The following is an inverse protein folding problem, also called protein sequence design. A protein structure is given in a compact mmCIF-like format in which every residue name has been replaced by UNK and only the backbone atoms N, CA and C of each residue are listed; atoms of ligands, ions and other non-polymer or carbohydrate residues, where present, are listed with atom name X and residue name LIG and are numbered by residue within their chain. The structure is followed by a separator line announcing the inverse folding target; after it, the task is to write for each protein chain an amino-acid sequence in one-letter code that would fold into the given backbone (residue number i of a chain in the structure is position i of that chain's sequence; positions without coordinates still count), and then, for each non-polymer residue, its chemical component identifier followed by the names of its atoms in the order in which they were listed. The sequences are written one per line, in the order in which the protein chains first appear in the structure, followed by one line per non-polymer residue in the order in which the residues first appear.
data_IF_799717778073
#
_entry.id   IF_799717778073
#
_cell.length_a   1.000
_cell.length_b   1.000
_cell.length_c   1.000
_cell.angle_alpha   90.00
_cell.angle_beta   90.00
_cell.angle_gamma   90.00
#
_symmetry.space_group_name_H-M   'P 1'
#
loop_
_entity.id
_entity.type
_entity.pdbx_description
1 polymer ?
#
# COMPACT_ATOMS: atom_id res chain seq x y z
N UNK A 1 28.81 -29.85 -9.23
CA UNK A 1 27.27 -28.89 -9.28
C UNK A 1 27.89 -28.16 -7.98
N UNK A 2 28.03 -26.39 -8.36
CA UNK A 2 27.63 -25.56 -7.70
C UNK A 2 26.29 -25.67 -6.73
N UNK A 3 26.34 -26.09 -5.36
CA UNK A 3 24.99 -25.57 -5.08
C UNK A 3 24.78 -23.95 -4.69
N UNK A 4 24.05 -23.52 -5.57
CA UNK A 4 24.29 -22.56 -6.03
C UNK A 4 22.67 -22.28 -4.60
N UNK A 5 23.00 -21.74 -3.60
CA UNK A 5 22.63 -21.22 -2.53
C UNK A 5 21.31 -20.10 -3.13
N UNK A 6 20.47 -20.28 -3.22
CA UNK A 6 19.23 -19.29 -3.87
C UNK A 6 19.02 -18.43 -2.31
N UNK A 7 20.31 -16.99 -2.96
CA UNK A 7 19.70 -16.09 -1.64
C UNK A 7 18.53 -16.06 -1.26
N UNK A 8 17.64 -15.69 -0.61
CA UNK A 8 16.15 -15.21 -0.06
C UNK A 8 15.86 -14.11 -0.63
N UNK A 9 14.91 -13.94 -1.76
CA UNK A 9 14.72 -12.75 -2.78
C UNK A 9 13.61 -12.03 -1.50
N UNK A 10 14.06 -10.58 -1.33
CA UNK A 10 12.97 -9.30 -0.83
C UNK A 10 11.75 -8.96 -2.04
N UNK A 11 12.30 -9.02 -3.31
CA UNK A 11 11.54 -8.71 -4.78
C UNK A 11 12.03 -9.58 -5.99
N UNK A 12 11.87 -9.73 -7.21
CA UNK A 12 12.59 -9.97 -7.76
C UNK A 12 13.85 -9.52 -8.38
N UNK A 13 14.23 -7.80 -7.84
CA UNK A 13 15.62 -7.37 -8.14
C UNK A 13 16.61 -7.66 -7.66
N UNK A 14 16.33 -7.69 -5.62
CA UNK A 14 16.85 -7.55 -4.79
C UNK A 14 16.67 -8.68 -3.79
N UNK A 15 17.85 -9.20 -3.21
CA UNK A 15 17.90 -10.02 -2.20
C UNK A 15 17.86 -9.92 -0.88
N UNK A 16 18.39 -10.40 0.45
CA UNK A 16 18.29 -10.23 2.10
C UNK A 16 19.43 -9.98 1.57
N UNK A 17 20.36 -10.25 1.15
CA UNK A 17 21.92 -10.30 1.34
C UNK A 17 22.57 -8.66 0.42
N UNK A 18 21.63 -8.17 -0.62
CA UNK A 18 21.88 -7.13 -0.77
C UNK A 18 21.27 -5.75 0.00
N UNK A 19 20.50 -6.20 0.83
CA UNK A 19 19.87 -5.39 1.90
C UNK A 19 20.87 -5.30 3.00
N UNK A 20 21.36 -5.96 3.41
CA UNK A 20 22.73 -6.69 4.33
C UNK A 20 23.75 -5.66 4.22
N UNK A 21 24.38 -5.55 2.89
CA UNK A 21 25.23 -5.00 2.30
C UNK A 21 25.17 -3.54 2.43
N UNK A 22 24.33 -2.93 2.69
CA UNK A 22 23.64 -1.23 2.72
C UNK A 22 23.71 -1.06 3.94
N UNK A 23 25.12 0.09 3.82
CA UNK A 23 25.32 1.00 5.05
C UNK A 23 24.49 2.39 5.54
N UNK A 24 23.54 1.98 6.48
CA UNK A 24 22.12 2.83 6.40
C UNK A 24 22.29 3.47 7.98
N UNK A 25 22.60 4.18 7.75
CA UNK A 25 23.08 5.15 9.29
C UNK A 25 21.52 6.28 9.07
N UNK A 26 20.94 6.29 9.68
CA UNK A 26 19.66 7.34 9.76
C UNK A 26 20.08 8.81 10.37
N UNK A 27 21.12 8.75 11.56
CA UNK A 27 21.59 9.93 12.26
C UNK A 27 22.71 10.80 11.47
N UNK A 28 23.31 9.84 10.44
CA UNK A 28 24.36 10.25 9.30
C UNK A 28 24.29 9.81 7.99
N UNK A 29 23.21 10.13 7.34
CA UNK A 29 22.91 9.86 5.91
C UNK A 29 23.73 9.89 4.80
N UNK A 30 24.41 8.73 4.30
CA UNK A 30 24.41 8.25 3.12
C UNK A 30 23.26 8.57 2.40
N UNK A 31 23.18 9.76 1.47
CA UNK A 31 22.14 9.55 0.48
C UNK A 31 22.01 8.15 -0.74
N UNK A 32 23.07 8.18 -1.73
CA UNK A 32 23.24 6.90 -1.71
C UNK A 32 22.31 5.60 -1.60
N UNK A 33 23.04 5.42 -0.55
CA UNK A 33 22.70 4.12 0.57
C UNK A 33 20.75 4.39 0.49
N UNK A 34 20.77 5.57 1.26
CA UNK A 34 19.37 5.58 1.32
C UNK A 34 18.43 5.43 -0.16
N UNK A 35 18.74 6.16 -0.86
CA UNK A 35 18.21 5.60 -2.19
C UNK A 35 18.19 4.78 -2.88
N UNK A 36 19.36 3.88 -2.71
CA UNK A 36 19.27 2.11 -2.95
C UNK A 36 17.90 1.75 -2.14
N UNK A 37 18.57 1.95 -0.80
CA UNK A 37 17.24 1.41 0.28
C UNK A 37 15.66 1.24 0.07
N UNK A 38 15.27 3.16 -0.29
CA UNK A 38 14.12 3.20 -1.16
C UNK A 38 13.77 2.41 -1.91
N UNK A 39 15.08 2.15 -3.32
CA UNK A 39 14.29 1.60 -4.42
C UNK A 39 13.96 -0.12 -4.24
N UNK A 40 14.58 -0.67 -3.14
CA UNK A 40 14.56 -2.05 -2.65
C UNK A 40 12.98 -2.04 -2.46
N UNK A 41 12.81 -1.13 -1.35
CA UNK A 41 10.77 -0.95 -1.15
C UNK A 41 10.36 -0.93 -2.28
N UNK A 42 10.66 0.21 -2.74
CA UNK A 42 9.84 0.47 -4.09
C UNK A 42 9.14 -0.71 -5.14
N UNK A 43 10.58 -1.12 -5.20
CA UNK A 43 10.42 -2.70 -6.25
C UNK A 43 9.50 -3.74 -5.62
N UNK A 44 9.62 -4.17 -4.11
CA UNK A 44 9.37 -5.05 -3.46
C UNK A 44 7.73 -4.37 -3.83
N UNK A 45 7.05 -3.19 -3.92
CA UNK A 45 5.76 -2.93 -3.30
C UNK A 45 5.03 -3.07 -4.59
N UNK A 46 5.77 -2.26 -5.75
CA UNK A 46 5.64 -2.51 -7.14
C UNK A 46 5.39 -3.48 -7.79
N UNK A 47 6.19 -4.93 -7.90
CA UNK A 47 6.43 -5.81 -8.55
C UNK A 47 5.44 -6.90 -7.89
N UNK A 48 5.07 -6.65 -6.71
CA UNK A 48 4.44 -7.63 -5.96
C UNK A 48 3.17 -7.54 -5.92
N UNK A 49 2.17 -6.34 -5.97
CA UNK A 49 1.04 -5.47 -5.97
C UNK A 49 0.54 -4.68 -6.90
N UNK A 50 1.24 -3.63 -6.83
CA UNK A 50 1.00 -2.42 -7.47
C UNK A 50 0.70 -2.62 -9.14
N UNK A 51 1.80 -3.35 -9.81
CA UNK A 51 1.78 -3.43 -11.71
C UNK A 51 1.03 -5.47 -11.22
N UNK A 52 0.48 -6.25 -10.54
CA UNK A 52 -0.32 -7.02 -10.83
C UNK A 52 -1.52 -6.23 -10.97
N UNK A 53 -1.74 -5.19 -10.03
CA UNK A 53 -3.25 -4.48 -9.95
C UNK A 53 -3.19 -3.74 -11.16
N UNK A 54 -2.23 -3.03 -11.92
CA UNK A 54 -2.74 -2.38 -12.87
C UNK A 54 -2.82 -3.43 -13.91
N UNK A 55 -2.07 -4.55 -14.03
CA UNK A 55 -2.16 -5.86 -14.97
C UNK A 55 -3.70 -6.50 -15.20
N UNK A 56 -4.25 -6.33 -14.30
CA UNK A 56 -5.78 -6.10 -13.59
C UNK A 56 -6.33 -5.46 -14.35
N UNK A 57 -6.31 -3.97 -13.87
CA UNK A 57 -7.48 -3.25 -14.48
C UNK A 57 -7.12 -3.28 -16.48
N UNK A 58 -5.82 -3.39 -16.95
CA UNK A 58 -5.78 -3.65 -18.12
C UNK A 58 -6.30 -4.36 -18.71
N UNK A 59 -6.34 -5.82 -18.13
CA UNK A 59 -7.06 -7.71 -18.75
C UNK A 59 -8.50 -7.07 -18.61
N UNK A 60 -8.81 -6.24 -17.98
CA UNK A 60 -10.50 -5.97 -17.12
C UNK A 60 -11.10 -4.75 -18.37
N UNK A 61 -10.19 -3.98 -19.03
CA UNK A 61 -10.54 -2.75 -19.97
C UNK A 61 -11.84 -2.82 -20.68
N UNK A 62 -11.10 -4.20 -21.21
CA UNK A 62 -12.66 -4.83 -22.59
C UNK A 62 -13.72 -5.54 -22.12
N UNK A 63 -13.60 -5.87 -20.50
CA UNK A 63 -14.48 -6.59 -20.22
C UNK A 63 -15.84 -5.74 -19.52
N UNK A 64 -17.22 -5.31 -20.38
CA UNK A 64 -17.80 -4.74 -19.78
C UNK A 64 -19.10 -5.03 -17.92
N UNK A 65 -18.33 -6.41 -17.92
CA UNK A 65 -19.17 -7.10 -16.34
C UNK A 65 -17.61 -6.69 -15.31
N UNK A 66 -17.29 -6.39 -15.68
CA UNK A 66 -16.11 -6.12 -14.59
C UNK A 66 -15.76 -7.54 -13.49
N UNK A 67 -14.38 -8.48 -13.85
CA UNK A 67 -14.21 -9.21 -13.07
C UNK A 67 -13.05 -9.01 -12.39
N UNK A 68 -11.88 -8.33 -12.00
CA UNK A 68 -10.95 -8.36 -11.24
C UNK A 68 -10.97 -7.05 -9.88
N UNK A 69 -12.59 -6.42 -9.98
CA UNK A 69 -12.63 -5.41 -8.77
C UNK A 69 -12.00 -5.96 -7.12
N UNK A 70 -13.11 -6.86 -6.98
CA UNK A 70 -12.11 -7.39 -5.82
C UNK A 70 -10.88 -8.40 -5.59
N UNK A 71 -9.78 -8.40 -6.30
CA UNK A 71 -9.13 -8.79 -6.76
C UNK A 71 -7.83 -7.48 -6.53
N UNK A 72 -8.16 -6.46 -7.66
CA UNK A 72 -7.64 -5.13 -7.14
C UNK A 72 -7.65 -4.71 -5.79
N UNK A 73 -8.87 -4.73 -5.25
CA UNK A 73 -8.96 -3.99 -4.13
C UNK A 73 -8.28 -4.56 -2.79
N UNK A 74 -8.26 -5.88 -2.89
CA UNK A 74 -7.64 -6.92 -2.02
C UNK A 74 -6.18 -6.54 -1.97
N UNK A 75 -6.01 -6.63 -2.86
CA UNK A 75 -4.18 -6.47 -3.35
C UNK A 75 -4.05 -4.23 -2.89
N UNK A 76 -4.73 -3.49 -3.35
CA UNK A 76 -4.72 -2.21 -2.60
C UNK A 76 -4.82 -2.02 -1.24
N UNK A 77 -6.31 -2.78 -0.47
CA UNK A 77 -5.98 -2.54 1.03
C UNK A 77 -4.79 -3.82 1.93
N UNK A 78 -4.39 -4.37 0.92
CA UNK A 78 -2.63 -4.75 1.65
C UNK A 78 -1.75 -3.71 1.42
N UNK A 79 -1.69 -3.21 0.58
CA UNK A 79 -0.60 -1.94 0.80
C UNK A 79 -0.80 -0.97 1.41
N UNK A 80 -1.89 -0.39 1.73
CA UNK A 80 -2.29 0.43 3.01
C UNK A 80 -1.92 0.28 3.41
N UNK A 81 -1.73 -1.22 4.76
CA UNK A 81 -1.29 -1.80 5.58
C UNK A 81 0.01 -1.58 5.98
N UNK A 82 0.78 -2.17 4.79
CA UNK A 82 1.94 -1.97 4.79
C UNK A 82 2.82 -1.02 4.53
N UNK A 83 2.45 0.32 4.00
CA UNK A 83 2.88 1.52 4.03
C UNK A 83 2.98 2.09 5.05
N UNK A 84 1.66 2.06 5.68
CA UNK A 84 1.71 2.52 7.42
C UNK A 84 2.76 2.00 8.24
N UNK A 85 2.74 0.34 7.71
CA UNK A 85 3.25 -0.33 8.80
C UNK A 85 5.00 -0.08 8.73
N UNK A 86 5.57 0.24 7.41
CA UNK A 86 6.80 1.11 7.21
C UNK A 86 7.09 2.38 7.76
N UNK A 87 6.01 2.71 7.79
CA UNK A 87 6.39 4.65 8.35
C UNK A 87 6.11 4.75 10.22
N UNK A 88 5.49 3.45 10.57
CA UNK A 88 5.56 2.97 12.39
C UNK A 88 6.79 1.91 12.67
N UNK A 89 7.54 1.83 11.97
CA UNK A 89 8.99 0.52 12.04
C UNK A 89 7.85 -0.48 12.61
N UNK A 90 6.76 -1.04 12.31
CA UNK A 90 6.36 -1.96 13.47
C UNK A 90 5.30 -3.09 12.87
N UNK A 91 4.66 -4.15 13.15
CA UNK A 91 3.63 -4.79 12.64
C UNK A 91 2.47 -4.33 14.04
N UNK A 92 1.61 -4.00 13.96
CA UNK A 92 0.45 -3.09 14.43
C UNK A 92 -0.78 -3.90 14.35
N UNK A 93 -1.67 -3.71 14.94
CA UNK A 93 -3.19 -4.13 14.76
C UNK A 93 -3.43 -3.31 13.24
N UNK A 94 -4.05 -4.63 12.20
CA UNK A 94 -4.04 -4.22 10.46
C UNK A 94 -5.20 -3.23 10.44
N UNK A 95 -6.27 -3.32 11.44
CA UNK A 95 -7.14 -2.38 11.47
C UNK A 95 -6.57 -0.66 11.66
N UNK A 96 -6.22 -0.73 12.89
CA UNK A 96 -5.14 0.72 13.42
C UNK A 96 -4.40 1.11 12.79
N UNK A 97 -3.70 0.77 11.73
CA UNK A 97 -2.69 0.69 10.73
C UNK A 97 -3.69 1.79 9.37
N UNK A 98 -4.29 0.84 8.97
CA UNK A 98 -5.38 1.19 8.07
C UNK A 98 -6.03 2.79 8.17
N UNK A 99 -6.42 2.97 9.29
CA UNK A 99 -7.48 3.74 9.73
C UNK A 99 -6.08 4.85 9.86
N UNK A 100 -4.97 4.57 10.18
CA UNK A 100 -3.90 5.81 10.65
C UNK A 100 -3.46 6.51 9.24
N UNK A 101 -3.45 5.73 8.09
CA UNK A 101 -3.03 5.00 6.39
C UNK A 101 -4.23 6.56 5.98
N UNK A 102 -5.30 6.41 5.81
CA UNK A 102 -6.68 7.34 6.19
C UNK A 102 -6.82 8.68 6.19
N UNK A 103 -6.30 8.57 7.58
CA UNK A 103 -6.15 9.59 8.22
C UNK A 103 -5.31 11.06 7.53
N UNK A 104 -4.09 10.29 6.73
CA UNK A 104 -3.34 11.21 6.28
C UNK A 104 -3.28 11.34 4.94
N UNK A 105 -4.17 10.27 4.28
CA UNK A 105 -4.23 10.44 2.77
C UNK A 105 -5.40 11.72 2.03
N UNK A 106 -4.95 12.24 1.60
CA UNK A 106 -5.58 13.59 1.35
C UNK A 106 -6.81 12.84 0.78
N UNK A 107 -6.58 12.05 -0.63
CA UNK A 107 -7.28 11.49 -1.49
C UNK A 107 -9.06 10.75 -0.93
N UNK A 108 -8.07 10.30 0.42
CA UNK A 108 -9.39 9.98 0.83
C UNK A 108 -10.22 10.81 1.72
N UNK A 109 -10.10 12.01 2.45
CA UNK A 109 -10.37 13.48 3.01
C UNK A 109 -11.19 13.92 2.39
N UNK A 110 -10.64 14.16 0.77
CA UNK A 110 -11.24 15.15 -0.39
C UNK A 110 -12.86 14.49 -0.41
N UNK A 111 -12.95 12.54 -0.01
CA UNK A 111 -13.94 11.91 -0.93
C UNK A 111 -15.11 12.12 0.62
N UNK A 112 -14.76 12.96 1.57
CA UNK A 112 -15.86 12.80 2.62
C UNK A 112 -16.63 14.35 2.56
N UNK A 113 -18.02 13.86 2.56
CA UNK A 113 -18.53 15.57 2.58
C UNK A 113 -18.29 16.15 3.49
N UNK A 114 -18.18 15.18 5.07
CA UNK A 114 -17.71 15.98 6.33
C UNK A 114 -16.48 15.55 6.94
N UNK A 115 -15.26 15.85 6.95
CA UNK A 115 -14.02 15.59 7.23
C UNK A 115 -13.94 15.63 8.67
N UNK A 116 -14.79 15.56 9.13
CA UNK A 116 -14.64 15.30 10.89
C UNK A 116 -15.11 14.28 11.15
N UNK A 117 -15.84 13.56 9.94
CA UNK A 117 -16.41 11.36 9.96
C UNK A 117 -15.20 10.65 9.67
N UNK A 118 -14.11 11.08 9.02
CA UNK A 118 -12.85 10.23 8.55
C UNK A 118 -12.57 9.21 9.33
N UNK A 119 -12.27 9.29 10.50
CA UNK A 119 -11.88 8.48 12.09
C UNK A 119 -13.14 6.88 11.35
N UNK A 120 -14.58 7.12 11.62
CA UNK A 120 -15.55 6.56 11.84
C UNK A 120 -15.93 5.54 10.09
N UNK A 121 -15.54 6.79 9.17
CA UNK A 121 -15.70 6.70 7.81
C UNK A 121 -14.03 5.40 7.77
N UNK A 122 -13.04 5.55 7.66
CA UNK A 122 -11.83 4.82 7.34
C UNK A 122 -12.74 3.32 8.20
N UNK A 123 -12.97 3.26 9.23
CA UNK A 123 -13.37 2.17 10.11
C UNK A 123 -13.90 1.71 9.52
N UNK A 124 -15.22 2.14 9.01
CA UNK A 124 -16.03 1.40 7.96
C UNK A 124 -15.61 0.71 6.72
N UNK A 125 -14.79 1.22 6.29
CA UNK A 125 -13.87 1.44 5.29
C UNK A 125 -12.81 -0.22 4.96
N UNK A 126 -12.00 0.07 5.90
CA UNK A 126 -11.59 -0.99 6.91
C UNK A 126 -12.37 -2.34 7.26
N UNK A 127 -13.25 -2.13 7.48
CA UNK A 127 -14.37 -3.63 8.07
C UNK A 127 -15.03 -3.98 6.68
N UNK A 128 -15.67 -3.16 5.69
CA UNK A 128 -16.14 -3.48 4.44
C UNK A 128 -15.37 -3.80 3.40
N UNK A 129 -14.32 -3.32 3.42
CA UNK A 129 -13.27 -4.10 2.29
C UNK A 129 -12.39 -4.56 2.70
N UNK A 130 -11.06 -4.44 3.25
CA UNK A 130 -10.29 -5.08 3.86
C UNK A 130 -10.45 -6.41 4.78
N UNK A 131 -11.44 -6.08 5.79
CA UNK A 131 -11.83 -7.57 6.70
C UNK A 131 -12.55 -8.74 5.58
N UNK A 132 -13.72 -8.24 5.03
CA UNK A 132 -14.19 -8.89 4.56
C UNK A 132 -14.33 -9.48 3.39
N UNK A 133 -13.17 -8.59 2.49
CA UNK A 133 -12.42 -9.18 1.36
C UNK A 133 -11.37 -10.36 1.85
N UNK A 134 -10.52 -10.30 2.96
CA UNK A 134 -9.85 -11.30 3.11
C UNK A 134 -10.31 -12.64 3.82
N UNK A 135 -11.34 -12.55 4.58
CA UNK A 135 -11.95 -13.37 5.59
C UNK A 135 -13.16 -13.70 4.84
N UNK A 136 -14.02 -13.12 4.25
CA UNK A 136 -14.99 -13.92 3.83
C UNK A 136 -14.81 -13.79 1.81
N UNK A 137 -14.05 -13.79 1.56
CA UNK A 137 -13.68 -13.11 0.24
C UNK A 137 -15.11 -12.46 -0.91
N UNK A 138 -16.06 -11.97 0.07
CA UNK A 138 -17.13 -11.25 -0.25
C UNK A 138 -17.05 -10.05 0.54
N UNK A 139 -18.08 -8.64 0.10
CA UNK A 139 -18.45 -7.54 0.53
C UNK A 139 -19.77 -7.20 0.87
N UNK A 140 -20.11 -7.14 1.98
CA UNK A 140 -21.74 -6.73 2.38
C UNK A 140 -22.35 -5.28 1.92
N UNK A 141 -21.06 -4.06 1.83
CA UNK A 141 -21.42 -3.16 1.87
C UNK A 141 -20.62 -2.50 0.43
N UNK A 142 -19.89 -3.24 0.25
CA UNK A 142 -18.96 -2.61 -1.29
C UNK A 142 -19.68 -2.53 -2.25
N UNK A 143 -19.57 -1.93 -3.41
CA UNK A 143 -19.83 -1.56 -4.67
C UNK A 143 -18.55 -1.46 -5.71
N UNK A 144 -18.11 -2.72 -6.18
CA UNK A 144 -17.32 -2.10 -7.17
C UNK A 144 -17.54 -1.20 -8.08
N UNK A 145 -16.75 0.10 -8.34
CA UNK A 145 -17.35 0.94 -9.91
C UNK A 145 -15.75 1.13 -10.39
N UNK A 146 -16.51 1.57 -11.88
CA UNK A 146 -14.97 1.84 -13.15
C UNK A 146 -15.94 2.53 -13.65
N UNK A 147 -14.94 3.54 -14.67
CA UNK A 147 -15.09 4.37 -15.40
C UNK A 147 -14.84 5.65 -15.03
N UNK A 148 -14.63 7.12 -15.93
CA UNK A 148 -14.59 8.46 -15.20
C UNK A 148 -15.99 8.65 -14.60
N UNK A 149 -16.82 8.89 -14.81
CA UNK A 149 -17.78 9.33 -14.12
C UNK A 149 -18.12 8.92 -12.34
N UNK A 150 -17.28 7.94 -12.06
CA UNK A 150 -17.50 7.43 -10.60
C UNK A 150 -16.48 8.10 -9.94
N UNK A 151 -16.51 8.47 -8.42
CA UNK A 151 -15.54 9.26 -8.08
C UNK A 151 -14.74 7.84 -7.36
N UNK A 152 -13.12 8.33 -7.16
CA UNK A 152 -12.53 7.72 -5.93
C UNK A 152 -13.42 6.45 -4.78
N UNK A 153 -13.73 7.24 -4.47
CA UNK A 153 -14.87 6.57 -2.98
C UNK A 153 -15.78 7.28 -2.62
N UNK A 154 -17.19 7.10 -2.78
CA UNK A 154 -18.72 7.72 -2.34
C UNK A 154 -19.58 6.66 -1.34
N UNK A 155 -19.07 7.45 0.10
CA UNK A 155 -20.10 6.89 1.20
C UNK A 155 -21.46 7.22 0.89
N UNK A 156 -22.59 6.80 0.84
CA UNK A 156 -24.37 6.70 0.47
C UNK A 156 -24.77 5.78 1.98
N UNK A 157 -26.14 7.09 1.93
CA UNK A 157 -27.04 7.17 3.18
C UNK A 157 -27.28 5.81 3.48
N UNK A 158 -27.47 4.97 2.45
CA UNK A 158 -27.65 3.29 3.12
C UNK A 158 -26.19 2.68 3.94
N UNK A 159 -25.12 3.41 3.77
CA UNK A 159 -23.91 2.42 4.27
C UNK A 159 -23.30 1.79 3.09
N UNK A 160 -23.89 1.96 1.51
CA UNK A 160 -22.88 1.23 0.67
C UNK A 160 -21.98 2.26 0.96
N UNK A 161 -20.82 1.36 0.36
CA UNK A 161 -19.40 2.24 -0.34
C UNK A 161 -18.96 1.78 -1.85
N UNK A 162 -19.58 2.84 -2.77
CA UNK A 162 -18.82 2.36 -3.38
C UNK A 162 -17.52 2.99 -3.64
N UNK A 163 -16.46 2.23 -4.54
CA UNK A 163 -14.87 2.15 -4.91
C UNK A 163 -14.88 2.39 -5.56
N UNK A 164 -14.38 3.37 -6.58
CA UNK A 164 -13.75 3.27 -8.05
C UNK A 164 -12.38 2.58 -7.95
N UNK A 165 -12.15 1.57 -8.64
CA UNK A 165 -10.91 0.31 -8.37
C UNK A 165 -9.66 0.95 -8.96
N UNK A 166 -9.96 1.47 -10.27
CA UNK A 166 -9.23 2.11 -10.86
C UNK A 166 -8.44 3.58 -10.32
N UNK A 167 -9.75 4.44 -10.00
CA UNK A 167 -8.73 5.59 -9.62
C UNK A 167 -8.30 5.47 -8.13
N UNK A 168 -8.61 4.59 -6.95
CA UNK A 168 -8.51 4.24 -5.90
C UNK A 168 -6.99 3.50 -5.79
N UNK A 169 -6.51 3.17 -7.25
CA UNK A 169 -5.69 2.04 -6.91
C UNK A 169 -4.74 3.03 -7.49
N UNK A 170 -5.11 4.49 -8.29
CA UNK A 170 -3.66 4.89 -9.07
C UNK A 170 -3.34 5.57 -8.11
N UNK A 171 -4.55 6.57 -7.10
CA UNK A 171 -4.41 7.28 -6.05
C UNK A 171 -3.76 6.58 -4.86
N UNK A 172 -3.68 5.62 -4.39
CA UNK A 172 -2.87 4.60 -3.41
C UNK A 172 -1.43 4.19 -4.33
N UNK A 173 -1.21 4.67 -5.56
CA UNK A 173 0.03 4.45 -6.28
C UNK A 173 1.02 5.27 -5.92
N UNK A 174 -0.03 6.86 -6.26
CA UNK A 174 0.88 7.91 -6.48
C UNK A 174 1.23 8.42 -4.42
N UNK A 175 0.16 7.78 -3.47
CA UNK A 175 0.05 7.90 -2.24
C UNK A 175 1.64 6.91 -1.92
N UNK A 176 1.62 5.96 -2.32
CA UNK A 176 3.15 5.44 -2.41
C UNK A 176 4.49 5.81 -3.01
N UNK A 177 4.00 6.78 -4.27
CA UNK A 177 5.56 7.60 -4.98
C UNK A 177 5.67 8.56 -3.70
N UNK A 178 4.50 9.31 -3.35
CA UNK A 178 5.42 10.12 -2.30
C UNK A 178 5.64 9.79 -1.38
N UNK A 179 5.32 8.77 -0.32
CA UNK A 179 6.26 8.04 0.42
C UNK A 179 7.82 7.57 0.38
N UNK A 180 7.90 7.10 -1.22
CA UNK A 180 9.18 6.46 -1.40
C UNK A 180 9.77 8.40 -1.39
N UNK A 181 9.17 8.98 -2.20
CA UNK A 181 10.18 10.60 -2.48
C UNK A 181 10.28 10.78 -0.71
N UNK A 182 9.33 11.05 0.03
CA UNK A 182 9.60 11.51 1.25
C UNK A 182 10.88 10.42 2.01
N UNK A 183 11.13 9.42 1.68
CA UNK A 183 11.96 7.95 2.50
C UNK A 183 13.57 9.14 2.14
N UNK A 184 13.35 9.36 0.59
CA UNK A 184 15.18 9.66 -0.13
C UNK A 184 15.00 10.97 0.30
N UNK A 185 14.40 11.66 1.06
CA UNK A 185 14.91 13.35 1.59
C UNK A 185 15.89 12.99 2.80
N UNK A 186 16.91 13.97 2.70
CA UNK A 186 18.02 13.62 3.95
C UNK A 186 17.15 13.46 5.57
N UNK A 187 16.30 14.75 5.63
CA UNK A 187 15.51 15.08 6.79
C UNK A 187 14.89 14.06 7.44
N UNK A 188 14.45 13.11 6.59
CA UNK A 188 13.20 11.81 6.75
C UNK A 188 14.32 11.06 8.09
N UNK A 189 14.83 11.45 8.87
CA UNK A 189 15.54 10.78 9.64
C UNK A 189 14.77 9.44 10.41
N UNK A 190 13.40 10.34 10.87
CA UNK A 190 12.82 8.98 11.58
C UNK A 190 11.51 8.39 10.78
N UNK A 191 11.51 8.59 10.03
CA UNK A 191 10.70 7.86 8.94
C UNK A 191 11.87 6.72 8.35
N UNK A 192 13.34 7.50 7.92
CA UNK A 192 14.25 6.42 7.67
C UNK A 192 14.82 5.28 8.60
N UNK A 193 14.57 5.50 9.82
CA UNK A 193 14.79 4.61 11.24
C UNK A 193 13.35 3.67 11.54
N UNK A 194 12.09 4.02 10.97
CA UNK A 194 11.12 3.31 11.18
C UNK A 194 11.16 2.01 9.62
N UNK A 195 11.88 2.66 8.64
CA UNK A 195 11.52 1.88 7.40
C UNK A 195 12.80 0.78 7.73
N UNK A 196 14.15 1.12 7.57
CA UNK A 196 15.07 0.12 8.26
C UNK A 196 15.00 -0.09 8.95
N UNK A 197 14.25 -0.53 10.45
CA UNK A 197 13.71 -1.34 11.51
C UNK A 197 12.78 -2.17 10.64
N UNK A 198 11.88 -2.06 10.04
CA UNK A 198 10.48 -3.11 9.39
C UNK A 198 11.77 -3.77 8.45
N UNK A 199 12.39 -3.42 7.82
CA UNK A 199 12.98 -3.88 6.73
C UNK A 199 14.01 -4.98 7.43
N UNK A 200 14.55 -4.61 8.60
CA UNK A 200 15.46 -5.45 8.98
C UNK A 200 14.90 -6.81 9.49
N UNK A 201 13.60 -6.29 10.17
CA UNK A 201 12.38 -7.68 10.28
C UNK A 201 12.15 -8.33 9.34
N UNK A 202 12.14 -8.07 8.66
CA UNK A 202 11.75 -8.71 7.56
C UNK A 202 12.54 -9.44 6.34
N UNK A 203 13.97 -8.94 6.69
CA UNK A 203 15.34 -9.76 5.96
C UNK A 203 16.08 -10.88 6.95
N UNK A 204 15.19 -11.09 8.49
CA UNK A 204 15.78 -11.51 9.15
C UNK A 204 14.90 -12.56 9.64
N UNK A 205 14.02 -13.18 9.01
CA UNK A 205 13.01 -14.35 8.65
C UNK A 205 13.41 -15.05 7.92
#
# INVERSE_FOLDING_TARGET
MHDDSMSMMISPDYSVDYWQKLQLDPDNPDENEWTKAANVLQNRIQKRFLEPADALIVADAPNSRGTFGFAILALDFIVIETIQGFREGRTGNSQDQSVRFMKRWDEFLACLDDRTQWKSKAENLYAQGRCALHHRGSTDKIVVRRGERYPMLKFNDDGRIQINRTKFHRSLSDAFGRYIDELKQPESVSLRRCFKQKMDAICAD
#
